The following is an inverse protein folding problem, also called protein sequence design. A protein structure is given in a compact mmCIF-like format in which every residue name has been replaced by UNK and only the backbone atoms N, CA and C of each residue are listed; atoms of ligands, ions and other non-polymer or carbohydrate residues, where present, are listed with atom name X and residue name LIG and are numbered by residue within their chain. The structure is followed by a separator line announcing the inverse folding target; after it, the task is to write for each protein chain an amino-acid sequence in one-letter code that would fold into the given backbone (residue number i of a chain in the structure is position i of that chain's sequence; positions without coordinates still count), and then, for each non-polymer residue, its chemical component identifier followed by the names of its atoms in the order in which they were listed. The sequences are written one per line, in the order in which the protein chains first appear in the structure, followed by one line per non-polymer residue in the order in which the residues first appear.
data_IF_958692144127
#
_entry.id   IF_958692144127
#
_cell.length_a   1.000
_cell.length_b   1.000
_cell.length_c   1.000
_cell.angle_alpha   90.00
_cell.angle_beta   90.00
_cell.angle_gamma   90.00
#
_symmetry.space_group_name_H-M   'P 1'
#
loop_
_entity.id
_entity.type
_entity.pdbx_description
1 polymer ?
#
# COMPACT_ATOMS: atom_id res chain seq x y z
N UNK A 1 19.56 1.74 -44.39
CA UNK A 1 20.46 1.62 -43.08
C UNK A 1 20.86 0.48 -43.13
N UNK A 2 20.96 -0.93 -43.21
CA UNK A 2 21.49 -2.13 -43.08
C UNK A 2 22.58 -2.32 -44.02
N UNK A 3 22.00 -2.17 -45.16
CA UNK A 3 22.76 -2.65 -46.40
C UNK A 3 24.24 -0.99 -46.62
N UNK A 4 23.95 -0.08 -45.64
CA UNK A 4 25.36 1.14 -45.70
C UNK A 4 26.00 0.71 -44.50
N UNK A 5 25.27 0.77 -43.33
CA UNK A 5 26.07 -0.04 -42.39
C UNK A 5 27.03 -1.46 -42.62
N UNK A 6 26.67 -2.31 -43.06
CA UNK A 6 27.33 -3.52 -43.31
C UNK A 6 28.65 -3.16 -44.60
N UNK A 7 28.66 -1.93 -45.24
CA UNK A 7 29.35 -1.72 -46.21
C UNK A 7 30.51 -1.29 -45.36
N UNK A 8 30.45 -0.28 -44.36
CA UNK A 8 31.78 0.59 -43.73
C UNK A 8 32.06 -0.69 -42.42
N UNK A 9 31.29 -1.26 -41.58
CA UNK A 9 31.73 -2.56 -40.83
C UNK A 9 31.20 -3.75 -40.97
N UNK A 10 32.09 -4.58 -41.03
CA UNK A 10 31.69 -6.22 -41.40
C UNK A 10 31.64 -7.06 -40.87
N UNK A 11 30.85 -6.31 -39.26
CA UNK A 11 30.72 -7.04 -37.80
C UNK A 11 29.15 -7.11 -38.09
N UNK A 12 28.90 -5.82 -38.60
CA UNK A 12 27.17 -5.91 -38.74
C UNK A 12 26.63 -6.19 -40.56
N UNK A 13 27.42 -7.07 -41.01
CA UNK A 13 27.06 -7.78 -42.34
C UNK A 13 25.99 -9.10 -41.77
N UNK A 14 24.94 -9.06 -42.14
CA UNK A 14 23.92 -10.03 -42.59
C UNK A 14 22.47 -9.67 -41.70
N UNK A 15 21.65 -10.97 -41.60
CA UNK A 15 20.30 -10.64 -40.73
C UNK A 15 20.23 -10.92 -39.66
N UNK A 16 21.62 -11.15 -38.81
CA UNK A 16 21.39 -11.91 -37.02
C UNK A 16 20.89 -10.05 -36.23
N UNK A 17 20.35 -11.13 -35.39
CA UNK A 17 20.13 -9.69 -34.64
C UNK A 17 21.42 -8.75 -34.09
N UNK A 18 21.61 -7.70 -33.79
CA UNK A 18 22.53 -7.18 -33.37
C UNK A 18 21.97 -6.07 -31.91
N UNK A 19 23.21 -6.04 -31.09
CA UNK A 19 23.24 -4.89 -29.56
C UNK A 19 23.04 -3.80 -30.30
N UNK A 20 21.90 -3.22 -29.66
CA UNK A 20 21.68 -1.56 -30.26
C UNK A 20 22.70 -0.81 -29.53
N UNK A 21 23.30 -0.75 -28.47
CA UNK A 21 24.48 -0.24 -27.79
C UNK A 21 25.79 -0.59 -28.77
N UNK A 22 25.88 -1.58 -29.01
CA UNK A 22 26.94 -2.01 -29.63
C UNK A 22 27.19 -1.19 -31.23
N UNK A 23 25.93 -1.06 -32.03
CA UNK A 23 25.63 -0.60 -32.97
C UNK A 23 25.90 1.18 -32.81
N UNK A 24 24.94 1.27 -31.53
CA UNK A 24 25.31 2.92 -31.22
C UNK A 24 26.76 3.37 -31.26
N UNK A 25 27.31 2.41 -30.22
CA UNK A 25 28.95 2.90 -30.06
C UNK A 25 29.57 3.24 -31.17
N UNK A 26 29.20 1.82 -32.17
CA UNK A 26 30.33 1.76 -33.35
C UNK A 26 30.28 3.18 -34.39
N UNK A 27 28.78 3.68 -34.53
CA UNK A 27 28.24 5.17 -34.84
C UNK A 27 29.23 5.86 -34.54
N UNK A 28 28.86 6.09 -33.31
CA UNK A 28 29.47 6.92 -32.38
C UNK A 28 31.25 7.66 -32.71
N UNK A 29 32.07 5.93 -32.64
CA UNK A 29 33.58 6.28 -32.89
C UNK A 29 33.59 6.75 -34.63
N UNK A 30 32.97 6.04 -35.64
CA UNK A 30 32.47 6.54 -37.05
C UNK A 30 32.21 8.08 -37.45
N UNK A 31 31.13 8.50 -36.67
CA UNK A 31 31.33 9.84 -36.34
C UNK A 31 32.12 10.78 -35.77
N UNK A 32 33.00 10.61 -34.51
CA UNK A 32 33.98 10.92 -34.00
C UNK A 32 35.51 10.92 -35.09
N UNK A 33 35.42 9.90 -35.69
CA UNK A 33 36.82 9.58 -36.29
C UNK A 33 36.50 10.48 -37.82
N UNK A 34 35.83 10.77 -38.48
CA UNK A 34 35.13 11.42 -39.44
C UNK A 34 34.92 13.05 -39.65
N UNK A 35 34.87 13.33 -38.21
CA UNK A 35 34.72 15.08 -37.68
C UNK A 35 36.03 15.30 -36.90
N UNK A 36 36.84 14.53 -36.68
CA UNK A 36 38.11 14.24 -35.94
C UNK A 36 39.11 14.65 -37.14
N UNK A 37 39.00 13.80 -38.30
CA UNK A 37 40.27 13.61 -39.65
C UNK A 37 40.02 14.71 -40.46
N UNK A 38 38.71 15.58 -40.55
CA UNK A 38 38.52 16.67 -41.03
C UNK A 38 39.26 18.15 -40.70
N UNK A 39 40.76 17.98 -41.21
CA UNK A 39 41.33 19.40 -41.40
C UNK A 39 40.33 20.46 -41.91
N UNK A 40 40.81 21.97 -41.57
CA UNK A 40 39.80 22.71 -41.33
C UNK A 40 39.41 23.41 -42.78
N UNK A 41 40.55 22.88 -43.84
CA UNK A 41 40.09 23.52 -45.50
C UNK A 41 38.61 22.50 -46.18
N UNK A 42 37.97 21.00 -45.30
CA UNK A 42 37.45 20.76 -45.87
C UNK A 42 36.13 20.86 -45.98
N UNK A 43 35.96 21.48 -44.57
CA UNK A 43 33.88 21.73 -44.19
C UNK A 43 33.41 22.17 -45.10
N UNK A 44 33.69 23.01 -46.35
CA UNK A 44 32.45 23.81 -46.81
C UNK A 44 32.11 22.91 -48.28
N UNK A 45 32.44 21.67 -48.08
CA UNK A 45 31.28 21.06 -49.19
C UNK A 45 30.80 19.81 -48.27
N UNK A 46 29.69 19.94 -47.41
CA UNK A 46 28.56 19.69 -46.54
C UNK A 46 27.17 20.20 -47.58
N UNK A 47 26.76 19.00 -47.51
CA UNK A 47 25.34 19.52 -47.80
C UNK A 47 24.83 20.39 -46.90
N UNK A 48 23.73 21.21 -46.55
CA UNK A 48 22.79 22.59 -45.60
C UNK A 48 22.15 21.09 -44.27
N UNK A 49 21.95 19.88 -45.23
CA UNK A 49 21.57 18.83 -43.88
C UNK A 49 22.36 18.32 -43.10
N UNK A 50 23.42 17.86 -43.68
CA UNK A 50 24.13 17.40 -42.13
C UNK A 50 25.39 18.31 -41.39
N UNK A 51 25.22 19.89 -41.94
CA UNK A 51 25.16 20.84 -41.34
C UNK A 51 24.16 21.38 -39.71
N UNK A 52 23.11 20.72 -40.35
CA UNK A 52 22.13 21.16 -39.33
C UNK A 52 21.69 20.13 -38.56
N UNK A 53 21.94 18.67 -38.32
CA UNK A 53 22.25 17.50 -37.83
C UNK A 53 23.16 17.92 -37.25
N UNK A 54 24.57 18.22 -37.26
CA UNK A 54 25.85 18.42 -36.48
C UNK A 54 24.90 19.86 -35.89
N UNK A 55 24.88 20.31 -35.80
CA UNK A 55 24.52 21.66 -35.33
C UNK A 55 23.17 20.89 -33.97
N UNK A 56 22.18 20.28 -34.26
CA UNK A 56 21.51 19.60 -33.70
C UNK A 56 22.07 18.08 -32.51
N UNK A 57 23.15 17.64 -33.07
CA UNK A 57 23.65 17.10 -32.19
C UNK A 57 24.72 18.32 -31.46
N UNK A 58 25.54 18.90 -31.66
CA UNK A 58 26.07 19.81 -30.91
C UNK A 58 25.29 20.15 -29.85
N UNK A 59 24.14 20.97 -30.35
CA UNK A 59 22.86 21.80 -29.01
C UNK A 59 22.69 20.28 -28.34
N UNK A 60 22.44 18.92 -28.67
CA UNK A 60 21.84 17.61 -27.89
C UNK A 60 23.24 17.77 -26.37
N UNK A 61 24.72 17.71 -27.12
CA UNK A 61 25.54 17.37 -26.37
C UNK A 61 25.95 18.06 -25.19
N UNK A 62 25.48 19.92 -25.45
CA UNK A 62 25.64 21.22 -24.79
C UNK A 62 24.40 20.60 -24.35
N UNK A 63 23.18 20.23 -24.30
CA UNK A 63 21.86 20.15 -23.24
C UNK A 63 21.95 19.00 -22.54
N UNK A 64 22.79 18.42 -22.98
CA UNK A 64 23.17 17.35 -21.78
C UNK A 64 24.70 17.34 -21.40
N UNK A 65 24.93 18.41 -21.41
CA UNK A 65 25.82 19.47 -20.07
C UNK A 65 25.12 19.49 -18.61
N UNK A 66 25.20 18.34 -18.02
CA UNK A 66 24.47 18.53 -16.77
C UNK A 66 25.09 19.61 -15.80
N UNK A 67 24.56 20.13 -15.89
CA UNK A 67 25.19 21.73 -14.72
C UNK A 67 25.04 21.30 -13.17
N UNK A 68 25.05 19.75 -12.89
CA UNK A 68 24.82 19.11 -11.34
C UNK A 68 26.18 18.44 -10.71
N UNK A 69 26.89 19.39 -10.63
CA UNK A 69 27.96 18.48 -9.45
C UNK A 69 28.53 17.41 -9.42
N UNK A 70 29.06 17.18 -10.68
CA UNK A 70 30.03 15.59 -10.43
C UNK A 70 31.00 16.15 -10.55
N UNK A 71 31.66 16.66 -9.63
CA UNK A 71 33.24 17.04 -9.68
C UNK A 71 33.96 15.79 -8.66
N UNK A 72 33.35 14.44 -8.79
CA UNK A 72 33.94 13.02 -7.83
C UNK A 72 33.95 12.28 -8.78
N UNK A 73 33.31 11.93 -9.83
CA UNK A 73 33.51 10.61 -10.83
C UNK A 73 35.20 10.77 -10.48
N UNK A 74 35.87 9.85 -9.67
CA UNK A 74 36.86 9.98 -9.50
C UNK A 74 37.48 9.10 -10.67
N UNK A 75 38.29 9.90 -11.75
CA UNK A 75 38.78 9.25 -13.16
C UNK A 75 40.16 8.19 -12.58
N UNK A 76 39.49 6.86 -13.00
CA UNK A 76 40.03 5.80 -12.65
C UNK A 76 41.75 6.01 -13.58
N UNK A 77 42.77 6.82 -13.40
CA UNK A 77 43.69 6.72 -14.10
C UNK A 77 44.27 4.91 -14.01
N UNK A 78 44.91 4.13 -14.67
CA UNK A 78 45.75 3.07 -14.85
C UNK A 78 46.85 3.15 -14.80
N UNK A 79 47.73 3.09 -14.50
CA UNK A 79 49.43 3.45 -13.74
C UNK A 79 50.09 2.47 -14.14
N UNK A 80 50.72 2.27 -15.37
CA UNK A 80 52.05 0.97 -15.61
C UNK A 80 52.77 1.56 -15.75
N UNK A 81 53.97 1.36 -14.85
CA UNK A 81 55.62 1.60 -14.82
C UNK A 81 55.98 0.39 -15.32
N UNK A 82 56.71 0.05 -16.53
CA UNK A 82 57.72 -0.30 -17.16
C UNK A 82 58.88 -1.14 -16.22
N UNK A 83 58.87 -2.25 -15.93
CA UNK A 83 60.44 -2.69 -14.76
C UNK A 83 61.21 -2.48 -15.38
N UNK A 84 61.45 -2.55 -16.78
CA UNK A 84 62.87 -2.33 -17.17
C UNK A 84 63.63 -0.90 -17.69
N UNK A 85 62.74 -0.41 -18.21
CA UNK A 85 62.83 1.13 -18.18
C UNK A 85 62.89 2.18 -17.40
N UNK A 86 61.66 1.69 -16.36
CA UNK A 86 61.02 3.10 -15.06
C UNK A 86 60.28 4.02 -15.93
N UNK A 87 59.80 3.48 -17.31
CA UNK A 87 59.09 4.87 -17.87
C UNK A 87 57.55 4.15 -17.20
N UNK A 88 56.87 5.55 -16.78
CA UNK A 88 55.20 5.18 -16.35
C UNK A 88 54.84 6.00 -17.75
N UNK A 89 53.73 5.19 -17.74
CA UNK A 89 52.47 5.01 -18.70
C UNK A 89 51.21 5.22 -18.06
N UNK A 90 50.89 6.36 -18.11
CA UNK A 90 48.95 6.49 -17.48
C UNK A 90 48.26 6.70 -18.50
N UNK A 91 47.52 5.39 -18.33
CA UNK A 91 46.17 5.98 -19.79
C UNK A 91 44.55 5.91 -19.02
N UNK A 92 45.03 7.17 -19.89
CA UNK A 92 43.60 7.77 -19.33
C UNK A 92 42.50 6.89 -20.23
N UNK A 93 41.81 6.21 -19.64
CA UNK A 93 40.77 5.46 -20.34
C UNK A 93 39.09 5.80 -19.99
N UNK A 94 38.70 6.97 -20.77
CA UNK A 94 37.15 7.63 -20.35
C UNK A 94 36.56 6.41 -20.08
N UNK A 95 35.90 6.27 -19.48
CA UNK A 95 34.38 5.55 -19.29
C UNK A 95 33.41 6.57 -20.90
N UNK A 96 33.48 5.54 -21.86
CA UNK A 96 32.95 5.93 -22.88
C UNK A 96 31.03 6.19 -22.78
N UNK A 97 30.86 4.52 -22.37
CA UNK A 97 29.56 4.91 -21.59
C UNK A 97 29.41 4.21 -20.15
N UNK A 98 28.58 4.57 -19.30
CA UNK A 98 28.30 3.85 -18.04
C UNK A 98 26.42 3.61 -18.03
N UNK A 99 26.47 2.54 -17.81
CA UNK A 99 25.30 1.74 -17.36
C UNK A 99 24.67 2.06 -16.03
N UNK A 100 23.64 3.33 -16.07
CA UNK A 100 23.48 3.75 -15.00
C UNK A 100 21.88 2.98 -14.48
N UNK A 101 22.04 2.46 -12.91
CA UNK A 101 20.34 1.68 -12.00
C UNK A 101 19.32 2.67 -12.81
N UNK A 102 17.95 2.42 -13.04
CA UNK A 102 17.25 3.62 -13.27
C UNK A 102 16.47 3.42 -11.88
N UNK A 103 16.19 4.14 -11.46
CA UNK A 103 15.30 4.26 -10.23
C UNK A 103 13.90 3.46 -10.22
N UNK A 104 13.44 2.42 -9.70
CA UNK A 104 12.50 1.64 -9.61
C UNK A 104 11.41 2.26 -8.61
N UNK A 105 9.98 2.60 -8.97
CA UNK A 105 8.89 2.91 -8.07
C UNK A 105 9.02 1.57 -6.84
N UNK A 106 8.83 2.02 -5.71
CA UNK A 106 9.02 1.55 -4.50
C UNK A 106 7.72 1.51 -3.96
N UNK A 107 6.68 2.31 -4.03
CA UNK A 107 5.26 2.42 -3.55
C UNK A 107 4.75 2.12 -4.38
N UNK A 108 3.31 1.45 -4.45
CA UNK A 108 2.45 0.99 -5.09
C UNK A 108 0.59 2.09 -4.21
N UNK A 109 0.22 2.50 -5.10
CA UNK A 109 -1.11 3.04 -4.84
C UNK A 109 -2.16 2.03 -3.79
N UNK A 110 -2.74 2.03 -2.64
CA UNK A 110 -3.35 1.59 -2.43
C UNK A 110 -4.18 2.29 -1.28
N UNK A 111 -6.27 1.70 -1.97
CA UNK A 111 -7.01 2.64 -1.27
C UNK A 111 -7.66 1.40 -0.18
N UNK A 112 -7.51 2.02 0.98
CA UNK A 112 -8.44 1.35 2.23
C UNK A 112 -9.55 2.73 3.08
N UNK A 113 -10.63 1.86 3.29
CA UNK A 113 -11.56 2.40 3.37
C UNK A 113 -11.60 2.68 4.93
N UNK A 114 -11.66 3.80 5.53
CA UNK A 114 -11.42 4.14 7.09
C UNK A 114 -13.40 3.68 7.90
N UNK A 115 -13.29 2.99 8.81
CA UNK A 115 -14.49 3.16 9.10
C UNK A 115 -14.52 3.31 10.85
N UNK A 116 -14.54 4.93 11.14
CA UNK A 116 -14.59 6.03 11.92
C UNK A 116 -15.41 5.74 12.90
N UNK A 117 -15.33 5.69 14.26
CA UNK A 117 -16.71 5.91 15.37
C UNK A 117 -17.48 7.47 15.22
N UNK A 118 -16.89 8.69 14.39
CA UNK A 118 -17.39 10.01 13.49
C UNK A 118 -18.64 9.81 12.78
N UNK A 119 -19.82 10.23 13.23
CA UNK A 119 -20.96 10.57 13.04
C UNK A 119 -21.21 11.26 11.37
N UNK A 120 -20.24 12.03 11.44
CA UNK A 120 -20.02 13.14 9.97
C UNK A 120 -19.25 12.17 8.97
N UNK A 121 -18.34 11.62 9.46
CA UNK A 121 -16.87 11.21 8.73
C UNK A 121 -16.66 9.57 9.34
N UNK A 122 -17.65 8.79 9.12
CA UNK A 122 -18.22 7.06 9.15
C UNK A 122 -17.26 6.10 8.13
N UNK A 123 -17.54 6.12 7.17
CA UNK A 123 -16.82 5.98 5.94
C UNK A 123 -16.37 6.58 4.93
N UNK A 124 -14.82 6.76 4.96
CA UNK A 124 -13.86 7.48 4.10
C UNK A 124 -12.93 6.87 3.47
N UNK A 125 -12.60 6.58 2.40
CA UNK A 125 -11.92 6.01 1.17
C UNK A 125 -10.83 6.68 1.13
N UNK A 126 -9.33 6.55 1.36
CA UNK A 126 -7.98 6.98 1.89
C UNK A 126 -6.99 6.32 0.74
N UNK A 127 -6.49 7.25 -0.42
CA UNK A 127 -5.29 6.70 -1.19
C UNK A 127 -3.70 6.76 -0.23
N UNK A 128 -2.89 5.58 0.06
CA UNK A 128 -2.22 5.31 0.28
C UNK A 128 -0.84 4.93 -0.84
N UNK A 129 0.52 5.38 -0.68
CA UNK A 129 1.54 5.18 -1.21
C UNK A 129 2.18 4.47 -0.41
N UNK A 130 1.94 3.36 -0.80
CA UNK A 130 2.17 2.02 0.23
C UNK A 130 3.92 1.39 -0.13
N UNK A 131 4.97 1.11 0.71
CA UNK A 131 5.95 0.24 0.25
C UNK A 131 5.39 -0.88 -0.60
N UNK A 132 6.57 -1.45 -1.71
CA UNK A 132 6.04 -2.63 -2.28
C UNK A 132 6.58 -3.64 -1.55
N UNK A 133 7.77 -3.36 -1.08
CA UNK A 133 8.52 -4.35 -0.12
C UNK A 133 8.15 -4.36 1.43
N UNK A 134 6.93 -3.75 1.69
CA UNK A 134 6.61 -3.11 2.94
C UNK A 134 5.63 -3.99 3.59
N UNK A 135 5.71 -3.46 5.04
CA UNK A 135 4.60 -5.40 6.11
C UNK A 135 3.20 -4.32 6.54
N UNK A 136 2.29 -4.98 6.85
CA UNK A 136 0.79 -4.62 7.32
C UNK A 136 1.38 -3.74 8.62
N UNK A 137 1.98 -4.01 9.37
CA UNK A 137 2.68 -2.80 10.48
C UNK A 137 2.84 -1.60 9.68
N UNK A 138 3.37 -1.29 8.59
CA UNK A 138 3.81 -0.26 8.23
C UNK A 138 2.58 0.74 7.55
N UNK A 139 1.51 -0.03 7.02
CA UNK A 139 0.38 -0.19 6.53
C UNK A 139 -0.44 0.94 7.86
N UNK A 140 -0.66 0.12 8.73
CA UNK A 140 -1.08 0.22 9.88
C UNK A 140 -0.71 1.53 10.46
N UNK A 141 0.50 1.76 10.76
CA UNK A 141 0.79 2.85 10.79
C UNK A 141 0.62 4.09 9.59
N UNK A 142 0.54 3.88 8.74
CA UNK A 142 0.08 4.85 7.74
C UNK A 142 -1.51 5.21 7.67
N UNK A 143 -2.37 4.32 7.89
CA UNK A 143 -3.93 4.29 7.89
C UNK A 143 -4.13 5.05 9.50
N UNK A 144 -3.49 4.66 10.45
CA UNK A 144 -3.25 5.17 11.82
C UNK A 144 -3.62 7.05 11.48
N UNK A 145 -1.95 7.32 10.96
CA UNK A 145 -1.96 8.76 10.75
C UNK A 145 -2.76 9.05 9.81
N UNK A 146 -3.35 8.99 8.58
CA UNK A 146 -4.46 9.46 8.27
C UNK A 146 -6.15 9.45 8.78
N UNK A 147 -6.19 8.36 9.74
CA UNK A 147 -7.74 8.61 10.42
C UNK A 147 -7.70 9.39 11.57
N UNK A 148 -6.52 9.63 12.05
CA UNK A 148 -5.94 9.93 13.77
C UNK A 148 -6.37 9.18 14.62
N UNK A 149 -5.86 7.91 14.22
CA UNK A 149 -6.35 6.93 15.50
C UNK A 149 -5.36 6.17 15.99
N UNK A 150 -4.62 5.81 16.95
CA UNK A 150 -3.71 5.27 17.53
C UNK A 150 -3.22 3.60 16.63
N UNK A 151 -2.24 3.56 16.27
CA UNK A 151 -2.34 2.36 15.27
C UNK A 151 -2.15 1.17 16.00
N UNK A 152 -1.92 1.20 17.42
CA UNK A 152 -2.54 -0.25 18.10
C UNK A 152 -4.26 -0.40 18.44
N UNK A 153 -4.62 0.26 17.85
CA UNK A 153 -6.32 0.26 17.91
C UNK A 153 -6.92 -0.06 16.52
N UNK A 154 -5.92 0.30 15.55
CA UNK A 154 -6.56 0.03 13.84
C UNK A 154 -6.26 -1.44 14.14
N UNK A 155 -7.90 -1.82 13.67
CA UNK A 155 -8.03 -3.26 12.91
C UNK A 155 -8.27 -3.35 11.51
N UNK A 156 -7.02 -3.89 10.41
CA UNK A 156 -7.37 -4.07 9.29
C UNK A 156 -7.57 -5.59 8.50
N UNK A 157 -8.78 -5.26 7.84
CA UNK A 157 -9.51 -6.47 7.33
C UNK A 157 -10.13 -6.18 5.79
N UNK A 158 -9.70 -7.54 5.21
CA UNK A 158 -10.46 -7.29 4.19
C UNK A 158 -11.70 -8.28 3.67
N UNK A 159 -12.62 -7.32 2.95
CA UNK A 159 -14.01 -7.48 3.05
C UNK A 159 -14.81 -7.67 1.81
N UNK A 160 -15.18 -8.70 1.26
CA UNK A 160 -15.62 -8.99 -0.15
C UNK A 160 -17.25 -8.38 -0.28
N UNK A 161 -17.60 -8.81 -1.23
CA UNK A 161 -19.20 -8.83 -1.58
C UNK A 161 -19.99 -9.54 -1.00
N UNK A 162 -19.50 -10.87 -0.57
CA UNK A 162 -19.90 -11.86 0.55
C UNK A 162 -19.88 -11.91 1.83
N UNK A 163 -18.63 -11.21 2.18
CA UNK A 163 -18.59 -9.97 3.83
C UNK A 163 -16.81 -10.89 3.87
N UNK A 164 -16.72 -11.09 5.46
CA UNK A 164 -15.36 -11.15 6.02
C UNK A 164 -14.54 -12.23 4.98
N UNK A 165 -13.14 -11.78 4.67
CA UNK A 165 -12.36 -12.87 3.92
C UNK A 165 -11.19 -13.23 5.45
N UNK A 166 -10.45 -12.44 5.38
CA UNK A 166 -9.17 -12.15 6.83
C UNK A 166 -9.08 -10.93 7.11
N UNK A 167 -8.36 -11.17 8.41
CA UNK A 167 -7.95 -9.75 8.86
C UNK A 167 -6.42 -10.21 8.95
N UNK A 168 -5.97 -8.72 8.63
CA UNK A 168 -4.25 -8.68 8.55
C UNK A 168 -3.50 -8.49 9.78
N UNK A 169 -2.25 -9.38 9.81
CA UNK A 169 -1.16 -9.17 10.78
C UNK A 169 -0.60 -8.78 10.41
N UNK A 170 0.81 -7.95 11.73
CA UNK A 170 1.61 -7.17 11.25
C UNK A 170 2.51 -7.60 10.60
N UNK A 171 2.81 -8.97 10.74
CA UNK A 171 4.12 -9.99 9.79
C UNK A 171 3.78 -10.20 8.81
N UNK A 172 3.04 -9.93 8.31
CA UNK A 172 1.96 -10.12 6.65
C UNK A 172 2.68 -9.38 5.50
N UNK A 173 3.21 -9.43 4.94
CA UNK A 173 3.78 -8.76 3.28
C UNK A 173 2.67 -8.17 2.75
N UNK A 174 2.80 -6.63 2.50
CA UNK A 174 1.79 -5.72 1.79
C UNK A 174 1.51 -6.48 0.65
N UNK A 175 2.84 -6.86 -0.14
CA UNK A 175 2.26 -6.88 -2.11
C UNK A 175 0.70 -7.61 -1.75
N UNK A 176 -0.03 -8.05 -1.50
CA UNK A 176 -1.08 -8.71 -2.14
C UNK A 176 -2.42 -8.47 -1.36
N UNK A 177 -2.09 -7.38 -0.32
CA UNK A 177 -3.29 -6.59 0.31
C UNK A 177 -3.84 -5.38 -0.45
N UNK A 178 -5.28 -6.11 -0.62
CA UNK A 178 -6.59 -5.30 -1.04
C UNK A 178 -6.29 -5.59 -2.55
N UNK A 179 -5.52 -6.34 -3.32
CA UNK A 179 -5.83 -6.87 -4.21
C UNK A 179 -6.75 -8.06 -4.50
N UNK A 180 -7.18 -8.36 -3.76
CA UNK A 180 -8.80 -9.88 -3.98
C UNK A 180 -9.73 -9.05 -3.10
N UNK A 181 -9.91 -8.08 -2.23
CA UNK A 181 -11.15 -7.64 -1.82
C UNK A 181 -10.52 -6.17 -1.03
N UNK A 182 -12.19 -5.10 -1.38
CA UNK A 182 -11.45 -4.00 -0.71
C UNK A 182 -11.09 -4.13 0.98
N UNK A 183 -10.15 -3.41 1.04
CA UNK A 183 -8.82 -3.05 2.60
C UNK A 183 -10.06 -2.26 3.40
N UNK A 184 -10.58 -2.58 4.46
CA UNK A 184 -10.75 -2.04 5.77
C UNK A 184 -9.81 -1.60 6.44
N UNK A 185 -10.28 -0.42 7.55
CA UNK A 185 -9.51 -0.04 8.86
C UNK A 185 -10.42 0.30 9.82
N UNK A 186 -10.35 -0.50 10.76
CA UNK A 186 -11.76 -0.26 11.63
C UNK A 186 -10.86 0.72 13.09
N UNK A 187 -11.97 1.69 13.61
CA UNK A 187 -11.53 2.01 14.73
C UNK A 187 -12.70 1.50 15.75
N UNK A 188 -12.46 0.79 16.68
CA UNK A 188 -13.30 0.27 17.92
C UNK A 188 -13.47 1.60 18.66
N UNK A 189 -15.27 0.97 18.86
CA UNK A 189 -15.03 2.14 19.97
C UNK A 189 -14.27 2.43 21.40
N UNK A 190 -14.37 3.02 22.07
CA UNK A 190 -13.70 3.48 23.39
C UNK A 190 -13.84 2.61 24.47
N UNK A 191 -13.10 1.81 24.96
CA UNK A 191 -13.22 1.09 26.49
C UNK A 191 -13.59 1.66 27.00
N UNK A 192 -15.06 1.90 27.43
CA UNK A 192 -15.54 2.58 28.47
C UNK A 192 -15.09 2.36 29.76
N UNK A 193 -13.97 3.19 30.60
CA UNK A 193 -13.70 2.71 31.82
C UNK A 193 -14.35 2.88 33.18
N UNK A 194 -14.26 1.65 33.32
CA UNK A 194 -15.19 1.07 34.62
C UNK A 194 -14.69 1.90 35.83
N UNK A 195 -15.15 3.05 36.66
CA UNK A 195 -14.47 3.95 37.46
C UNK A 195 -13.58 4.78 37.31
N UNK A 196 -13.95 5.94 37.03
CA UNK A 196 -13.69 7.10 37.94
C UNK A 196 -14.64 8.23 37.26
N UNK A 197 -15.84 8.56 38.41
CA UNK A 197 -16.61 9.93 38.39
C UNK A 197 -15.28 10.84 38.52
N UNK A 198 -15.10 11.61 37.77
CA UNK A 198 -14.62 12.83 37.88
C UNK A 198 -15.28 13.44 36.32
N UNK A 199 -16.41 14.54 35.99
CA UNK A 199 -16.22 14.68 34.59
C UNK A 199 -15.51 16.13 34.55
N UNK A 200 -14.66 16.12 33.42
CA UNK A 200 -14.25 17.36 33.22
C UNK A 200 -13.99 17.50 31.65
N UNK A 201 -15.36 18.34 31.41
CA UNK A 201 -15.83 19.47 30.32
C UNK A 201 -14.37 20.19 29.78
N UNK A 202 -13.68 19.50 29.08
CA UNK A 202 -12.84 20.86 27.83
C UNK A 202 -12.87 20.52 26.57
N UNK A 203 -14.35 21.48 25.96
CA UNK A 203 -13.95 22.16 24.90
C UNK A 203 -12.89 22.90 24.93
N UNK A 204 -11.97 23.03 24.04
CA UNK A 204 -11.29 24.02 23.06
C UNK A 204 -9.72 23.62 22.24
N UNK A 205 -9.41 23.57 20.87
CA UNK A 205 -8.16 24.41 20.41
C UNK A 205 -7.58 23.14 20.60
N UNK A 206 -7.47 22.35 19.02
CA UNK A 206 -6.21 21.88 18.71
C UNK A 206 -4.82 22.39 18.67
N UNK A 207 -4.11 22.79 19.54
CA UNK A 207 -2.32 22.97 18.67
C UNK A 207 -1.73 21.65 18.81
N UNK A 208 -1.12 21.87 18.12
CA UNK A 208 -0.24 20.33 18.12
C UNK A 208 1.33 20.82 18.90
N UNK A 209 1.44 19.80 20.18
CA UNK A 209 2.91 20.69 20.95
C UNK A 209 3.63 18.96 21.14
N UNK A 210 4.66 18.44 20.45
CA UNK A 210 4.98 16.84 21.00
C UNK A 210 5.70 16.75 22.85
N UNK A 211 4.77 16.11 23.17
CA UNK A 211 4.75 15.30 24.62
C UNK A 211 4.77 13.76 24.48
N UNK A 212 6.37 13.52 24.49
CA UNK A 212 6.82 12.61 24.78
C UNK A 212 6.29 11.70 25.59
N UNK A 213 5.74 10.48 25.20
CA UNK A 213 5.81 9.64 27.14
C UNK A 213 6.28 8.35 26.73
N UNK A 214 6.78 7.96 27.89
CA UNK A 214 7.96 6.98 27.55
C UNK A 214 6.98 5.55 26.98
N UNK A 215 7.88 4.93 26.47
CA UNK A 215 7.80 3.48 25.52
C UNK A 215 7.71 2.49 26.81
N UNK A 216 6.94 2.08 27.40
CA UNK A 216 6.51 0.29 27.68
C UNK A 216 5.20 0.81 29.05
N UNK A 217 4.48 0.45 27.96
CA UNK A 217 2.77 0.32 28.56
C UNK A 217 1.90 -1.06 27.92
N UNK A 218 2.75 -2.64 28.15
CA UNK A 218 2.18 -3.46 27.81
C UNK A 218 0.26 -3.02 27.74
N UNK A 219 -0.23 -2.22 27.24
CA UNK A 219 -1.55 -1.69 27.38
C UNK A 219 -2.21 -3.31 27.93
N UNK A 220 -2.66 -2.68 29.56
CA UNK A 220 -3.98 -4.07 30.38
C UNK A 220 -4.99 -4.08 30.28
N UNK A 221 -5.56 -4.10 28.40
CA UNK A 221 -6.96 -4.43 27.98
C UNK A 221 -6.89 -5.82 27.57
N UNK A 222 -5.72 -6.65 28.05
CA UNK A 222 -5.83 -7.98 27.61
C UNK A 222 -6.83 -9.15 28.99
N UNK A 223 -7.56 -8.18 29.59
CA UNK A 223 -8.75 -8.94 30.11
C UNK A 223 -9.99 -9.52 29.13
N UNK A 224 -9.71 -10.57 28.05
CA UNK A 224 -10.93 -11.29 27.39
C UNK A 224 -10.92 -12.52 28.36
N UNK A 225 -10.55 -13.04 29.33
CA UNK A 225 -10.54 -14.12 29.89
C UNK A 225 -11.11 -13.61 30.97
N UNK A 226 -12.58 -14.05 30.82
CA UNK A 226 -13.61 -14.44 32.31
C UNK A 226 -15.24 -13.71 31.38
N UNK A 227 -15.92 -13.71 32.39
CA UNK A 227 -17.54 -13.52 31.62
C UNK A 227 -18.04 -11.86 31.70
N UNK A 228 -16.59 -11.28 32.57
CA UNK A 228 -16.65 -9.56 32.58
C UNK A 228 -15.79 -9.10 32.01
N UNK A 229 -14.87 -9.75 30.93
CA UNK A 229 -14.04 -9.52 29.86
C UNK A 229 -15.05 -8.93 28.66
N UNK A 230 -14.66 -7.76 27.66
CA UNK A 230 -15.29 -7.54 26.37
C UNK A 230 -14.62 -7.86 25.30
N UNK A 231 -15.42 -7.68 24.72
CA UNK A 231 -14.94 -8.51 22.71
C UNK A 231 -15.47 -7.69 21.88
N UNK A 232 -13.95 -7.38 20.89
CA UNK A 232 -14.60 -6.73 19.66
C UNK A 232 -15.04 -7.80 18.57
N UNK A 233 -16.19 -6.96 18.09
CA UNK A 233 -17.24 -8.07 17.51
C UNK A 233 -16.95 -7.26 15.40
N UNK A 234 -16.33 -7.55 14.87
CA UNK A 234 -16.35 -7.41 13.80
C UNK A 234 -17.52 -7.64 12.91
N UNK A 235 -18.45 -6.63 12.39
CA UNK A 235 -20.05 -7.70 11.98
C UNK A 235 -20.13 -6.98 10.46
N UNK A 236 -20.98 -7.88 9.44
CA UNK A 236 -21.31 -7.61 8.30
C UNK A 236 -22.42 -8.25 8.14
N UNK A 237 -23.72 -7.04 7.14
CA UNK A 237 -25.22 -8.25 7.19
C UNK A 237 -24.78 -8.80 5.70
N UNK A 238 -25.68 -9.85 5.97
CA UNK A 238 -25.90 -10.61 4.48
C UNK A 238 -27.34 -11.36 4.07
N UNK A 239 -27.52 -11.28 3.16
CA UNK A 239 -29.16 -12.06 2.71
C UNK A 239 -28.91 -12.64 1.86
N UNK A 240 -29.59 -13.92 1.48
CA UNK A 240 -29.58 -14.74 0.59
C UNK A 240 -29.38 -16.08 1.02
N UNK A 241 -29.42 -16.94 0.00
CA UNK A 241 -28.23 -17.97 0.00
C UNK A 241 -27.51 -19.11 -1.02
N UNK A 242 -26.28 -19.21 -0.67
CA UNK A 242 -25.69 -20.29 -1.91
C UNK A 242 -25.60 -18.87 -2.96
N UNK A 243 -26.00 -18.99 -4.46
CA UNK A 243 -25.16 -17.74 -4.98
C UNK A 243 -25.54 -16.50 -5.29
N UNK A 244 -26.82 -16.21 -4.27
CA UNK A 244 -27.45 -15.19 -4.14
C UNK A 244 -26.93 -14.44 -2.77
N UNK A 245 -26.10 -14.72 -1.92
CA UNK A 245 -25.77 -14.30 -0.85
C UNK A 245 -24.77 -13.20 -1.03
N UNK A 246 -25.18 -12.44 -0.38
CA UNK A 246 -24.91 -11.06 -0.89
C UNK A 246 -24.74 -10.19 0.18
N UNK A 247 -23.56 -9.62 0.70
CA UNK A 247 -23.57 -8.70 1.36
C UNK A 247 -24.26 -7.12 1.39
N UNK A 248 -24.60 -6.77 2.25
CA UNK A 248 -25.36 -5.41 2.48
C UNK A 248 -25.31 -4.38 3.29
N UNK A 249 -24.94 -3.01 2.74
CA UNK A 249 -24.83 -1.95 4.36
C UNK A 249 -23.32 -2.48 4.54
N UNK A 250 -22.92 -0.89 5.17
CA UNK A 250 -21.64 -1.22 5.70
C UNK A 250 -21.06 -2.22 6.55
N UNK A 251 -19.89 -2.80 7.05
CA UNK A 251 -19.31 -3.42 8.01
C UNK A 251 -19.28 -2.43 8.77
N UNK A 252 -19.38 -3.00 10.44
CA UNK A 252 -19.20 -2.45 11.89
C UNK A 252 -18.71 -3.12 12.78
N UNK A 253 -18.28 -2.03 13.71
CA UNK A 253 -17.74 -2.58 14.82
C UNK A 253 -18.49 -2.55 16.04
N UNK A 254 -17.99 -3.41 16.85
CA UNK A 254 -19.13 -3.21 18.52
C UNK A 254 -17.79 -3.90 19.34
N UNK A 255 -17.90 -3.05 20.54
CA UNK A 255 -17.20 -3.83 21.83
C UNK A 255 -18.28 -4.02 22.74
N UNK A 256 -18.53 -5.18 23.02
CA UNK A 256 -20.05 -5.87 24.27
C UNK A 256 -19.09 -6.66 24.79
N UNK A 257 -20.06 -7.08 26.08
CA UNK A 257 -19.27 -7.79 27.05
C UNK A 257 -19.49 -9.16 26.83
N UNK A 258 -18.57 -10.27 27.51
CA UNK A 258 -18.86 -11.50 27.39
C UNK A 258 -20.13 -12.13 27.55
N UNK A 259 -20.54 -11.69 28.62
CA UNK A 259 -21.92 -12.01 29.58
C UNK A 259 -23.21 -11.25 28.68
N UNK A 260 -23.07 -10.50 27.79
CA UNK A 260 -23.94 -10.45 27.38
C UNK A 260 -25.67 -11.12 26.66
N UNK A 261 -26.43 -10.93 27.07
CA UNK A 261 -27.16 -12.02 26.41
C UNK A 261 -27.93 -11.96 25.13
N UNK A 262 -28.67 -12.85 24.45
CA UNK A 262 -29.20 -12.88 23.36
C UNK A 262 -29.47 -11.50 22.56
N UNK A 263 -30.71 -11.26 23.61
CA UNK A 263 -31.39 -10.19 23.45
C UNK A 263 -30.95 -8.64 23.88
N UNK A 264 -30.07 -8.93 24.67
CA UNK A 264 -29.48 -7.22 24.26
C UNK A 264 -28.14 -7.37 23.04
N UNK A 265 -27.78 -8.48 22.99
CA UNK A 265 -27.19 -8.76 21.80
C UNK A 265 -27.34 -8.28 20.17
N UNK A 266 -28.72 -8.23 20.05
CA UNK A 266 -29.43 -8.12 19.31
C UNK A 266 -30.02 -6.73 19.13
N UNK A 267 -30.71 -6.34 20.28
CA UNK A 267 -30.91 -4.67 20.18
C UNK A 267 -29.30 -3.92 19.98
N UNK A 268 -28.03 -4.07 20.17
CA UNK A 268 -27.07 -3.65 19.99
C UNK A 268 -26.55 -3.88 18.73
N UNK A 269 -26.74 -4.72 18.23
CA UNK A 269 -26.95 -4.87 16.38
C UNK A 269 -27.54 -3.64 15.69
N UNK A 270 -28.73 -4.08 16.25
CA UNK A 270 -30.02 -3.15 15.49
C UNK A 270 -29.93 -1.65 15.85
N UNK A 271 -29.02 -1.27 16.92
CA UNK A 271 -28.73 0.14 17.73
C UNK A 271 -28.09 0.82 16.37
N UNK A 272 -27.13 -0.28 15.98
CA UNK A 272 -25.65 0.33 15.02
C UNK A 272 -26.45 0.27 13.69
N UNK A 273 -27.89 -0.23 13.19
CA UNK A 273 -28.04 -0.13 11.92
C UNK A 273 -29.34 0.74 11.96
N UNK A 274 -29.80 1.36 13.13
CA UNK A 274 -30.71 2.27 13.26
C UNK A 274 -30.81 3.30 11.76
N UNK A 275 -29.49 3.84 11.57
CA UNK A 275 -29.71 5.00 10.23
C UNK A 275 -29.69 4.68 9.20
N UNK A 276 -29.67 2.95 9.10
CA UNK A 276 -29.80 2.26 7.86
C UNK A 276 -31.46 1.59 7.97
N UNK A 277 -32.44 1.31 8.62
CA UNK A 277 -33.64 1.29 8.70
C UNK A 277 -34.39 2.05 8.30
N UNK A 278 -35.79 1.56 7.25
CA UNK A 278 -36.59 2.44 6.89
C UNK A 278 -37.73 2.17 7.59
N UNK A 279 -38.05 1.59 8.84
CA UNK A 279 -39.04 1.42 9.63
C UNK A 279 -38.42 0.82 11.05
N UNK A 280 -39.91 0.98 12.21
CA UNK A 280 -39.57 0.80 13.33
C UNK A 280 -39.82 -0.69 13.25
N UNK A 281 -38.62 -1.55 13.62
CA UNK A 281 -38.21 -2.81 14.14
C UNK A 281 -39.19 -3.32 15.42
N UNK A 282 -40.34 -4.01 14.52
CA UNK A 282 -41.61 -4.57 15.63
C UNK A 282 -41.06 -6.12 15.83
N UNK A 283 -40.55 -6.20 16.95
CA UNK A 283 -40.43 -7.88 17.47
C UNK A 283 -41.51 -7.78 17.72
N UNK A 284 -42.21 -9.15 15.89
CA UNK A 284 -42.95 -10.02 16.15
C UNK A 284 -42.99 -10.96 16.81
N UNK A 285 -43.08 -11.45 17.98
CA UNK A 285 -42.85 -12.43 18.97
C UNK A 285 -41.52 -12.59 19.25
N UNK A 286 -41.36 -13.77 20.03
CA UNK A 286 -40.38 -13.99 20.98
C UNK A 286 -38.89 -14.93 20.34
N UNK A 287 -38.99 -14.12 18.73
CA UNK A 287 -37.92 -15.03 17.37
C UNK A 287 -37.04 -14.34 17.57
N UNK A 288 -36.04 -14.48 17.06
CA UNK A 288 -34.53 -13.50 16.84
C UNK A 288 -34.74 -13.47 15.06
N UNK A 289 -34.50 -12.21 14.92
CA UNK A 289 -34.94 -11.48 13.37
C UNK A 289 -33.76 -11.69 12.87
N UNK A 290 -32.60 -12.25 12.98
CA UNK A 290 -31.50 -12.70 12.34
C UNK A 290 -30.82 -13.95 12.66
N UNK A 291 -29.61 -14.32 12.09
CA UNK A 291 -29.13 -15.75 12.53
C UNK A 291 -27.56 -14.88 12.51
N UNK A 292 -26.76 -15.59 13.68
CA UNK A 292 -25.03 -14.90 13.35
C UNK A 292 -24.43 -16.01 13.63
N UNK A 293 -23.44 -15.95 12.59
CA UNK A 293 -22.40 -17.24 12.34
C UNK A 293 -20.63 -16.12 12.34
N UNK A 294 -20.13 -17.43 12.87
CA UNK A 294 -18.60 -16.73 13.01
C UNK A 294 -18.18 -16.86 11.52
N UNK A 295 -17.43 -15.84 11.54
CA UNK A 295 -17.07 -15.79 9.81
C UNK A 295 -15.36 -15.85 10.13
N UNK A 296 -14.46 -16.55 8.77
CA UNK A 296 -13.61 -16.47 8.54
C UNK A 296 -12.36 -17.42 9.23
N UNK A 297 -12.64 -18.32 9.50
CA UNK A 297 -12.20 -19.93 9.92
C UNK A 297 -12.39 -21.24 8.57
N UNK A 298 -11.51 -22.07 8.84
CA UNK A 298 -11.28 -23.01 7.87
C UNK A 298 -12.40 -24.56 8.98
N UNK A 299 -13.01 -24.27 9.89
CA UNK A 299 -13.77 -24.49 10.56
C UNK A 299 -15.44 -24.83 9.74
N UNK A 300 -16.21 -25.78 9.83
CA UNK A 300 -17.79 -25.94 9.57
C UNK A 300 -18.39 -24.72 10.61
N UNK A 301 -19.14 -24.02 9.27
CA UNK A 301 -20.02 -22.77 9.68
C UNK A 301 -20.96 -22.99 11.63
N UNK A 302 -19.95 -22.02 12.05
CA UNK A 302 -20.52 -21.79 13.70
C UNK A 302 -21.34 -21.09 13.67
N UNK A 303 -22.73 -21.48 14.30
CA UNK A 303 -24.04 -20.46 14.34
C UNK A 303 -23.62 -20.10 15.87
N UNK A 304 -24.24 -19.15 16.34
CA UNK A 304 -24.58 -18.53 17.81
C UNK A 304 -26.04 -19.17 18.24
N UNK A 305 -26.49 -19.34 18.79
CA UNK A 305 -27.59 -19.98 19.48
C UNK A 305 -28.35 -19.10 19.98
N UNK A 306 -29.91 -18.38 19.69
CA UNK A 306 -30.66 -17.43 20.14
C UNK A 306 -31.17 -18.01 21.57
N UNK A 307 -30.54 -19.22 21.92
CA UNK A 307 -31.14 -20.12 22.96
C UNK A 307 -30.28 -20.22 24.09
N UNK A 308 -28.89 -19.74 23.64
CA UNK A 308 -27.67 -19.61 24.53
C UNK A 308 -27.69 -18.22 25.20
N UNK A 309 -27.62 -18.28 26.61
CA UNK A 309 -28.08 -17.12 27.80
C UNK A 309 -26.75 -16.26 27.49
N UNK A 310 -25.36 -16.32 27.11
CA UNK A 310 -24.22 -16.04 26.71
C UNK A 310 -23.37 -16.33 25.29
N UNK A 311 -24.27 -15.57 24.29
CA UNK A 311 -23.85 -16.40 23.07
C UNK A 311 -22.28 -16.22 22.69
N UNK A 312 -22.06 -15.07 23.65
CA UNK A 312 -20.55 -14.42 23.23
C UNK A 312 -19.47 -15.08 24.43
N UNK A 313 -20.08 -15.90 25.12
CA UNK A 313 -18.77 -16.88 25.79
C UNK A 313 -18.78 -18.53 25.28
N UNK A 314 -19.21 -18.86 24.05
CA UNK A 314 -19.31 -19.82 23.40
C UNK A 314 -17.99 -20.04 22.63
N UNK A 315 -17.36 -21.57 23.27
CA UNK A 315 -15.93 -22.05 23.18
C UNK A 315 -15.17 -21.41 21.36
N UNK A 316 -16.32 -21.33 20.17
CA UNK A 316 -15.74 -20.90 19.22
C UNK A 316 -15.26 -19.11 18.93
N UNK A 317 -16.03 -18.62 20.27
CA UNK A 317 -15.38 -17.34 20.40
C UNK A 317 -14.08 -17.20 20.56
N UNK A 318 -13.34 -17.85 21.60
CA UNK A 318 -12.64 -18.51 22.05
C UNK A 318 -11.05 -18.64 20.91
N UNK A 319 -11.82 -19.36 20.28
CA UNK A 319 -10.86 -20.05 19.22
C UNK A 319 -10.30 -18.90 18.35
N UNK A 320 -11.61 -18.47 17.74
CA UNK A 320 -11.35 -16.72 16.94
C UNK A 320 -10.32 -16.05 17.35
N UNK A 321 -10.59 -15.52 18.62
CA UNK A 321 -10.25 -14.33 19.41
C UNK A 321 -8.79 -15.18 19.27
N UNK A 322 -7.95 -16.36 20.18
CA UNK A 322 -7.10 -17.00 19.89
C UNK A 322 -6.02 -16.75 18.12
N UNK A 323 -7.02 -17.12 17.52
CA UNK A 323 -6.68 -16.67 15.92
C UNK A 323 -6.12 -15.61 15.31
N UNK A 324 -6.76 -14.28 15.86
CA UNK A 324 -6.20 -12.69 15.93
C UNK A 324 -5.13 -12.81 15.62
N UNK A 325 -4.75 -12.53 14.03
CA UNK A 325 -3.16 -11.71 14.15
C UNK A 325 -2.64 -10.50 14.78
N UNK A 326 -0.64 -10.42 15.02
CA UNK A 326 -0.51 -9.80 16.03
C UNK A 326 -1.01 -8.23 15.03
N UNK A 327 -0.46 -7.06 16.05
CA UNK A 327 -0.75 -5.67 15.63
C UNK A 327 -1.58 -4.69 15.95
N UNK A 328 -3.28 -5.28 15.51
CA UNK A 328 -4.18 -4.76 15.94
C UNK A 328 -5.19 -5.52 17.18
N UNK A 329 -6.07 -5.40 17.89
CA UNK A 329 -6.96 -5.42 19.02
C UNK A 329 -7.66 -6.83 18.64
N UNK A 330 -7.37 -8.09 19.71
CA UNK A 330 -8.31 -8.93 19.26
C UNK A 330 -9.59 -9.21 19.32
N UNK A 331 -9.79 -9.59 17.87
CA UNK A 331 -11.33 -8.96 17.00
C UNK A 331 -12.09 -10.47 16.76
N UNK A 332 -13.60 -11.07 17.03
CA UNK A 332 -14.11 -11.60 16.56
C UNK A 332 -14.76 -11.28 15.11
N UNK A 333 -14.58 -11.97 13.95
CA UNK A 333 -15.93 -11.73 12.29
C UNK A 333 -17.12 -12.35 12.71
N UNK A 334 -17.88 -12.03 12.76
CA UNK A 334 -19.34 -12.39 12.74
C UNK A 334 -20.12 -11.99 11.21
N UNK A 335 -21.29 -13.04 10.98
CA UNK A 335 -21.73 -12.03 10.00
C UNK A 335 -23.18 -12.50 10.37
N UNK A 336 -23.92 -11.47 9.86
CA UNK A 336 -25.17 -11.45 10.89
C UNK A 336 -26.30 -11.63 9.57
N UNK A 337 -26.69 -12.45 9.37
CA UNK A 337 -27.59 -13.48 8.42
C UNK A 337 -29.21 -13.16 8.42
N UNK A 338 -29.85 -12.37 7.43
CA UNK A 338 -31.13 -12.05 7.45
C UNK A 338 -31.79 -12.80 5.86
N UNK A 339 -33.04 -13.10 6.62
CA UNK A 339 -33.35 -14.10 5.52
C UNK A 339 -33.97 -12.31 4.64
N UNK A 340 -34.03 -13.36 2.98
CA UNK A 340 -34.68 -11.77 2.01
C UNK A 340 -35.71 -10.93 2.06
N UNK A 341 -37.17 -11.64 2.89
CA UNK A 341 -37.80 -10.81 2.76
C UNK A 341 -37.73 -9.81 4.38
N UNK A 342 -37.33 -9.84 5.30
CA UNK A 342 -36.83 -9.36 6.51
C UNK A 342 -35.92 -8.30 5.96
N UNK A 343 -34.71 -8.56 5.17
CA UNK A 343 -34.09 -7.51 4.72
C UNK A 343 -34.73 -6.44 3.60
N UNK A 344 -35.61 -7.09 2.65
CA UNK A 344 -36.29 -6.40 2.37
C UNK A 344 -37.49 -5.16 2.69
N UNK A 345 -37.76 -5.54 4.09
CA UNK A 345 -39.32 -4.79 4.57
C UNK A 345 -38.01 -4.08 5.31
N UNK A 346 -37.24 -4.10 6.28
CA UNK A 346 -36.68 -3.14 6.49
C UNK A 346 -35.50 -2.51 6.35
N UNK A 347 -34.82 -2.64 5.39
CA UNK A 347 -33.35 -2.21 4.17
C UNK A 347 -33.81 -1.96 3.26
N UNK A 348 -34.83 -2.58 2.64
CA UNK A 348 -35.22 -2.14 0.85
C UNK A 348 -34.10 -2.68 0.03
N UNK A 349 -33.86 -1.71 -1.10
CA UNK A 349 -32.39 -2.30 -1.92
C UNK A 349 -31.22 -1.70 -1.81
N UNK A 350 -30.68 -1.48 0.20
CA UNK A 350 -29.49 -1.30 0.08
C UNK A 350 -28.37 -2.11 0.01
N UNK A 351 -27.86 -1.89 -1.04
CA UNK A 351 -26.88 -2.77 -1.60
C UNK A 351 -25.31 -2.42 -0.92
N UNK A 352 -24.22 -1.60 -1.35
CA UNK A 352 -22.93 -0.89 -0.64
C UNK A 352 -23.36 0.16 0.25
N UNK A 353 -22.17 0.11 0.97
CA UNK A 353 -21.97 1.46 1.88
C UNK A 353 -21.51 2.69 1.01
N UNK A 354 -22.49 3.72 1.24
CA UNK A 354 -21.66 5.18 0.41
C UNK A 354 -20.47 5.40 0.74
N UNK A 355 -19.43 5.20 0.31
CA UNK A 355 -17.91 5.49 1.27
C UNK A 355 -17.37 6.61 0.38
N UNK A 356 -17.48 7.60 0.87
CA UNK A 356 -16.77 8.94 0.32
C UNK A 356 -15.06 8.91 0.09
N UNK A 357 -14.72 9.22 -0.91
CA UNK A 357 -13.12 9.45 -1.51
C UNK A 357 -12.64 10.54 -0.73
N UNK A 358 -11.15 10.55 -0.22
CA UNK A 358 -10.68 11.64 0.45
C UNK A 358 -9.72 12.60 -0.77
N UNK A 359 -9.07 13.44 -0.62
CA UNK A 359 -8.45 13.94 -1.79
C UNK A 359 -6.90 13.04 -2.13
N UNK A 360 -6.73 12.53 -1.50
CA UNK A 360 -5.87 11.83 -1.00
C UNK A 360 -5.75 10.46 -2.06
N UNK A 361 -7.01 9.80 -2.12
CA UNK A 361 -6.81 9.04 -3.42
C UNK A 361 -7.17 9.35 -4.59
N UNK A 362 -7.52 10.71 -5.10
CA UNK A 362 -6.97 11.76 -6.39
C UNK A 362 -5.97 11.39 -6.19
N UNK A 363 -5.28 12.28 -5.50
CA UNK A 363 -3.75 12.12 -5.57
C UNK A 363 -2.52 11.15 -5.95
N UNK A 364 -3.13 10.21 -5.22
CA UNK A 364 -2.32 8.92 -5.10
C UNK A 364 -2.41 8.31 -6.97
N UNK A 365 -3.57 8.53 -7.44
CA UNK A 365 -4.31 8.29 -8.50
C UNK A 365 -3.49 8.82 -9.64
N UNK A 366 -3.50 9.71 -9.65
CA UNK A 366 -2.69 11.11 -10.67
C UNK A 366 -1.23 10.55 -10.45
N UNK A 367 -0.73 10.66 -9.10
CA UNK A 367 0.55 10.16 -9.05
C UNK A 367 1.48 9.25 -9.40
N UNK A 368 0.54 7.97 -9.81
CA UNK A 368 0.52 6.47 -9.79
C UNK A 368 0.62 6.75 -11.24
N UNK A 369 -0.18 7.09 -11.94
CA UNK A 369 -0.83 7.06 -13.03
C UNK A 369 0.09 7.89 -14.45
N UNK A 370 0.87 8.88 -13.40
CA UNK A 370 2.18 9.57 -14.01
C UNK A 370 3.32 8.68 -14.23
N UNK A 371 4.05 8.86 -15.84
CA UNK A 371 4.55 7.72 -16.02
C UNK A 371 6.23 8.17 -15.04
N UNK A 372 6.98 6.56 -14.15
CA UNK A 372 7.79 7.21 -13.69
C UNK A 372 8.85 7.62 -14.53
N UNK A 373 9.32 9.15 -14.29
CA UNK A 373 10.51 9.87 -14.55
C UNK A 373 11.40 10.46 -13.71
N UNK A 374 12.55 9.30 -13.95
CA UNK A 374 13.86 10.02 -12.99
C UNK A 374 14.62 10.96 -13.58
N UNK A 375 15.30 11.62 -12.96
CA UNK A 375 16.31 12.35 -13.56
C UNK A 375 17.82 11.68 -13.31
N UNK A 376 18.81 12.30 -14.05
CA UNK A 376 19.79 11.29 -14.65
C UNK A 376 21.16 11.38 -13.33
N UNK A 377 20.13 12.76 -12.83
CA UNK A 377 21.16 12.59 -10.91
C UNK A 377 20.93 11.89 -9.79
N UNK A 378 19.73 11.49 -10.55
CA UNK A 378 18.87 10.17 -8.97
C UNK A 378 20.13 8.69 -9.57
N UNK A 379 19.69 8.64 -11.25
CA UNK A 379 20.39 7.59 -11.53
C UNK A 379 21.90 7.27 -10.51
N UNK A 380 22.66 8.33 -10.95
CA UNK A 380 24.09 8.56 -10.57
C UNK A 380 23.89 8.24 -9.19
N UNK A 381 23.44 9.05 -8.36
CA UNK A 381 23.39 8.72 -6.76
C UNK A 381 22.88 7.27 -6.12
N UNK A 382 22.13 6.52 -7.23
CA UNK A 382 22.07 4.87 -6.89
C UNK A 382 23.24 4.16 -7.22
N UNK A 383 23.72 4.66 -8.79
CA UNK A 383 25.09 4.12 -8.89
C UNK A 383 26.38 4.05 -7.71
N UNK A 384 26.40 5.52 -7.41
CA UNK A 384 27.69 5.91 -6.45
C UNK A 384 27.30 4.95 -4.79
N UNK A 385 26.01 5.10 -4.90
CA UNK A 385 25.85 3.97 -3.56
C UNK A 385 26.15 2.56 -3.19
N UNK A 386 25.96 2.09 -4.58
CA UNK A 386 25.82 0.93 -5.43
C UNK A 386 27.43 0.10 -4.77
N UNK A 387 28.31 0.84 -5.11
CA UNK A 387 30.03 1.11 -5.32
C UNK A 387 30.33 0.81 -3.90
N UNK A 388 30.15 2.17 -3.14
CA UNK A 388 30.39 2.00 -1.77
C UNK A 388 30.28 0.25 -0.73
N UNK A 389 29.17 0.12 -0.89
CA UNK A 389 28.65 -1.35 -0.73
C UNK A 389 29.41 -2.84 -0.85
N UNK A 390 29.93 -2.42 -2.59
CA UNK A 390 31.04 -3.70 -3.11
C UNK A 390 32.60 -3.20 -2.26
N UNK A 391 32.39 -1.89 -2.68
CA UNK A 391 34.21 -1.30 -1.89
C UNK A 391 34.71 -1.99 -0.38
N UNK A 392 33.23 -2.73 0.51
CA UNK A 392 33.46 -2.97 1.85
C UNK A 392 33.76 -4.39 2.20
N UNK A 393 34.10 -5.22 1.00
CA UNK A 393 34.20 -6.79 1.09
C UNK A 393 35.43 -6.87 0.14
N UNK A 394 36.66 -6.54 0.62
CA UNK A 394 37.95 -7.55 0.41
C UNK A 394 39.20 -7.02 1.42
#
# INVERSE_FOLDING_TARGET
LQNIVSKHSSQFRGNAQHDALEFLLWLLDRMHEDLGAASPAQQTRGSQEVRALLEWLHTLAQGVRVRSGIREARTSWSSLTCPHCQKQSNTFDPFLCISLPIPLRQTRALNVILVLQCERWRFVRVGLAVPLLGTVADLREMVAREGCIPPEQVILAEVSPRGFLRSLGDQEQLGSAGEGAPLYAFQPPPARRTGTTHASRLAGGCRPGPRLLPTTARSSDCLHRGPGGRVLLLLCNTAGTGPQLARFGPPMVLREERGISWEQLQQSILAQLRVLLRGEVRAQGTGALFRIRLAGGSAPCTYLSPQDPRPLCHPAIDRALQLSGAGGPPHVKLTVEWDVSTKERLFGNIQEEVVQDAESVRLQQLAHRQQHSCTLDECFQLYTKEEQVQGTAR
#
